data_IF_931933172440
#
_entry.id   IF_931933172440
#
_cell.length_a   1.000
_cell.length_b   1.000
_cell.length_c   1.000
_cell.angle_alpha   90.00
_cell.angle_beta   90.00
_cell.angle_gamma   90.00
#
_symmetry.space_group_name_H-M   'P 1'
#
loop_
_entity.id
_entity.type
_entity.pdbx_description
1 polymer ?
#
# COMPACT_ATOMS: atom_id res chain seq x y z
N UNK A 1 31.38 -1.70 6.28
CA UNK A 1 31.87 -0.83 6.19
C UNK A 1 31.42 0.08 6.35
N UNK A 2 30.63 0.80 7.39
CA UNK A 2 30.15 2.28 7.66
C UNK A 2 30.81 2.20 9.22
N UNK A 3 30.39 0.97 9.96
CA UNK A 3 31.43 1.20 11.03
C UNK A 3 32.40 1.20 11.31
N UNK A 4 33.76 0.97 10.35
CA UNK A 4 35.00 1.29 10.41
C UNK A 4 35.02 3.00 9.84
N UNK A 5 34.54 3.75 9.20
CA UNK A 5 34.21 5.01 9.49
C UNK A 5 33.36 5.64 10.76
N UNK A 6 34.29 6.47 11.64
CA UNK A 6 33.87 6.96 13.08
C UNK A 6 32.26 7.66 12.82
N UNK A 7 31.65 7.08 12.04
CA UNK A 7 30.05 7.84 11.94
C UNK A 7 29.27 6.08 12.75
N UNK A 8 28.43 6.86 13.67
CA UNK A 8 27.79 6.28 14.78
C UNK A 8 26.54 5.42 14.28
N UNK A 9 26.91 4.31 13.32
CA UNK A 9 25.52 3.65 12.56
C UNK A 9 24.37 3.66 13.22
N UNK A 10 23.87 3.62 14.81
CA UNK A 10 22.78 3.65 15.43
C UNK A 10 21.98 4.70 15.30
N UNK A 11 22.92 5.77 15.52
CA UNK A 11 22.45 7.02 15.55
C UNK A 11 22.14 7.18 13.97
N UNK A 12 22.80 7.24 12.76
CA UNK A 12 21.79 7.06 11.60
C UNK A 12 20.58 6.67 11.28
N UNK A 13 20.53 5.46 11.79
CA UNK A 13 19.13 4.72 12.06
C UNK A 13 18.11 5.30 12.74
N UNK A 14 18.35 5.66 14.29
CA UNK A 14 17.15 6.40 14.63
C UNK A 14 16.66 7.43 13.96
N UNK A 15 17.92 8.47 13.23
CA UNK A 15 17.36 9.52 12.44
C UNK A 15 16.49 9.25 11.38
N UNK A 16 17.10 8.12 10.65
CA UNK A 16 15.88 7.49 9.19
C UNK A 16 15.08 6.86 9.72
N UNK A 17 14.79 6.15 10.55
CA UNK A 17 13.48 6.35 11.49
C UNK A 17 12.91 7.46 11.86
N UNK A 18 12.95 8.19 12.68
CA UNK A 18 12.72 9.75 12.79
C UNK A 18 11.73 10.18 12.07
N UNK A 19 12.70 10.69 10.86
CA UNK A 19 12.14 11.03 10.00
C UNK A 19 10.83 10.44 8.75
N UNK A 20 11.05 9.31 8.83
CA UNK A 20 10.24 8.52 8.06
C UNK A 20 8.65 8.31 9.51
N UNK A 21 8.71 8.46 10.60
CA UNK A 21 7.71 8.20 11.36
C UNK A 21 6.96 9.93 11.27
N UNK A 22 7.83 10.66 11.43
CA UNK A 22 7.48 12.27 11.42
C UNK A 22 7.00 12.81 10.14
N UNK A 23 7.26 12.24 9.18
CA UNK A 23 6.60 12.52 8.05
C UNK A 23 5.29 11.84 7.86
N UNK A 24 4.89 10.62 8.52
CA UNK A 24 3.85 9.53 8.20
C UNK A 24 2.73 10.59 9.71
N UNK A 25 2.98 10.96 10.97
CA UNK A 25 2.73 12.03 11.99
C UNK A 25 2.06 13.09 11.16
N UNK A 26 2.71 14.07 10.44
CA UNK A 26 2.52 14.62 9.51
C UNK A 26 1.53 14.63 8.60
N UNK A 27 1.59 13.49 8.00
CA UNK A 27 0.71 13.29 6.63
C UNK A 27 -0.84 13.13 7.89
N UNK A 28 -0.76 12.41 8.73
CA UNK A 28 -1.90 12.35 9.29
C UNK A 28 -2.50 12.88 10.42
N UNK A 29 -2.26 14.36 10.92
CA UNK A 29 -1.73 15.73 11.40
C UNK A 29 -2.82 16.06 10.52
N UNK A 30 -2.46 16.27 8.77
CA UNK A 30 -2.97 17.20 8.02
C UNK A 30 -4.48 16.50 7.54
N UNK A 31 -4.50 14.96 7.83
CA UNK A 31 -6.33 14.63 7.37
C UNK A 31 -6.86 14.43 8.58
N UNK A 32 -6.58 14.85 9.58
CA UNK A 32 -7.54 15.37 10.72
C UNK A 32 -7.82 16.47 11.07
N UNK A 33 -6.97 17.30 10.38
CA UNK A 33 -7.59 18.73 10.40
C UNK A 33 -8.45 18.53 8.78
N UNK A 34 -8.46 18.15 7.88
CA UNK A 34 -9.45 18.25 6.98
C UNK A 34 -10.52 17.47 7.11
N UNK A 35 -10.28 16.78 8.09
CA UNK A 35 -12.06 16.29 9.02
C UNK A 35 -12.79 16.54 9.62
N UNK A 36 -11.80 17.72 10.33
CA UNK A 36 -12.16 18.63 11.51
C UNK A 36 -12.27 17.63 12.56
N UNK A 37 -12.19 16.23 12.89
CA UNK A 37 -12.19 15.65 13.77
C UNK A 37 -11.23 14.57 13.79
N UNK A 38 -10.80 14.10 14.98
CA UNK A 38 -10.07 12.64 15.35
C UNK A 38 -10.68 11.79 16.03
N UNK A 39 -11.25 10.30 15.42
CA UNK A 39 -11.41 9.28 15.85
C UNK A 39 -10.04 8.42 15.58
N UNK A 40 -10.21 7.52 16.90
CA UNK A 40 -9.40 6.47 17.18
C UNK A 40 -9.20 5.13 15.80
N UNK A 41 -10.41 5.82 15.33
CA UNK A 41 -10.68 4.38 14.26
C UNK A 41 -10.46 5.00 13.03
N UNK A 42 -10.09 6.53 12.79
CA UNK A 42 -9.74 6.93 11.58
C UNK A 42 -8.09 6.21 10.88
N UNK A 43 -7.43 6.00 12.36
CA UNK A 43 -5.74 5.28 12.01
C UNK A 43 -6.19 3.59 11.06
N UNK A 44 -6.74 3.44 11.64
CA UNK A 44 -6.94 1.38 10.78
C UNK A 44 -7.36 1.73 9.97
N UNK A 45 -8.23 2.52 8.82
CA UNK A 45 -9.17 2.76 7.97
C UNK A 45 -7.67 3.40 6.72
N UNK A 46 -7.17 4.05 7.02
CA UNK A 46 -5.72 4.77 6.40
C UNK A 46 -4.82 3.53 6.25
N UNK A 47 -4.31 2.87 7.19
CA UNK A 47 -3.93 1.95 6.85
C UNK A 47 -4.20 1.02 5.60
N UNK A 48 -5.20 -0.05 6.11
CA UNK A 48 -5.80 -0.57 4.66
C UNK A 48 -6.03 0.17 2.95
N UNK A 49 -6.40 1.37 3.83
CA UNK A 49 -6.15 2.05 2.22
C UNK A 49 -4.90 2.17 1.74
N UNK A 50 -3.69 2.51 2.25
CA UNK A 50 -2.55 2.20 1.85
C UNK A 50 -1.99 1.06 1.39
N UNK A 51 -2.12 0.12 2.06
CA UNK A 51 -1.69 -1.10 2.03
C UNK A 51 -2.63 -1.59 0.60
N UNK A 52 -3.52 -1.40 0.32
CA UNK A 52 -4.35 -1.61 -0.36
C UNK A 52 -3.90 -1.03 -2.08
N UNK A 53 -4.07 0.49 -1.66
CA UNK A 53 -2.73 1.41 -2.71
C UNK A 53 -1.22 0.77 -3.11
N UNK A 54 -0.77 0.61 -2.39
CA UNK A 54 1.26 -0.22 -2.84
C UNK A 54 0.33 -1.43 -2.87
N UNK A 55 -0.16 -2.01 -3.07
CA UNK A 55 -0.97 -3.59 -3.67
C UNK A 55 -0.93 -3.63 -5.25
N UNK A 56 -1.74 -2.57 -5.28
CA UNK A 56 -2.83 -2.41 -6.86
C UNK A 56 -1.15 -1.71 -7.36
N UNK A 57 -0.95 -0.87 -6.79
CA UNK A 57 0.83 -0.26 -7.22
C UNK A 57 1.54 -1.32 -7.79
N UNK A 58 1.56 -2.55 -6.97
CA UNK A 58 2.91 -3.95 -7.35
C UNK A 58 2.09 -4.23 -8.49
N UNK A 59 0.70 -4.53 -8.44
CA UNK A 59 0.18 -5.47 -9.28
C UNK A 59 0.51 -4.85 -10.76
N UNK A 60 0.49 -3.60 -10.96
CA UNK A 60 0.62 -2.87 -12.09
C UNK A 60 2.26 -2.54 -12.24
N UNK A 61 2.76 -2.59 -12.22
CA UNK A 61 4.33 -2.52 -11.96
C UNK A 61 5.34 -3.19 -11.41
N UNK A 62 5.74 -4.42 -12.08
CA UNK A 62 6.53 -5.47 -11.16
C UNK A 62 8.16 -4.98 -11.41
N UNK A 63 8.31 -4.46 -10.20
CA UNK A 63 9.42 -3.56 -9.60
C UNK A 63 10.54 -4.34 -9.14
N UNK A 64 11.58 -3.77 -9.70
CA UNK A 64 13.00 -4.28 -8.68
C UNK A 64 13.81 -3.39 -8.13
N UNK A 65 13.14 -1.95 -8.09
CA UNK A 65 14.19 -0.67 -7.45
C UNK A 65 13.10 -0.04 -6.34
N UNK A 66 13.66 0.98 -5.42
CA UNK A 66 12.66 0.78 -4.39
C UNK A 66 12.00 2.36 -4.89
N UNK A 67 12.93 3.33 -5.89
CA UNK A 67 11.80 4.31 -6.58
C UNK A 67 10.94 4.08 -7.63
N UNK A 68 11.40 2.79 -8.06
CA UNK A 68 9.96 2.88 -9.56
C UNK A 68 8.99 2.38 -8.82
N UNK A 69 9.27 1.62 -7.32
CA UNK A 69 8.27 1.02 -6.26
C UNK A 69 7.07 2.19 -5.38
N UNK A 70 8.02 3.35 -4.81
CA UNK A 70 7.45 4.52 -4.86
C UNK A 70 6.44 4.99 -5.89
N UNK A 71 7.14 5.57 -7.65
CA UNK A 71 6.03 5.16 -8.02
C UNK A 71 4.29 4.93 -8.33
N UNK A 72 4.99 3.44 -8.51
CA UNK A 72 3.99 2.54 -8.71
C UNK A 72 2.99 2.01 -7.58
N UNK A 73 3.31 3.19 -6.52
CA UNK A 73 2.65 3.41 -5.28
C UNK A 73 1.80 4.31 -5.73
N UNK A 74 2.31 5.46 -5.72
CA UNK A 74 1.70 6.95 -6.36
C UNK A 74 0.57 6.43 -7.55
N UNK A 75 0.92 5.48 -8.36
CA UNK A 75 -0.08 5.12 -9.48
C UNK A 75 -1.21 4.61 -8.83
N UNK A 76 -0.66 3.45 -7.98
CA UNK A 76 -1.59 2.21 -7.69
C UNK A 76 -2.96 3.36 -6.78
N UNK A 77 -2.24 4.27 -5.83
CA UNK A 77 -3.04 5.52 -5.51
C UNK A 77 -4.57 6.03 -5.91
N UNK A 78 -3.81 6.39 -7.06
CA UNK A 78 -4.52 7.47 -8.13
C UNK A 78 -5.92 6.45 -8.59
N UNK A 79 -5.37 4.90 -9.35
CA UNK A 79 -6.26 3.72 -9.52
C UNK A 79 -7.01 3.57 -8.85
N UNK A 80 -7.14 3.24 -7.23
CA UNK A 80 -7.91 3.31 -6.03
C UNK A 80 -8.64 4.24 -6.00
N UNK A 81 -8.59 5.74 -6.10
CA UNK A 81 -9.51 6.91 -6.18
C UNK A 81 -10.15 6.65 -7.39
N UNK A 82 -9.82 6.30 -8.40
CA UNK A 82 -10.79 5.93 -9.76
C UNK A 82 -12.03 5.27 -9.43
N UNK A 83 -11.70 3.85 -8.90
CA UNK A 83 -12.54 2.86 -8.69
C UNK A 83 -13.47 3.27 -7.60
N UNK A 84 -13.23 3.61 -6.58
CA UNK A 84 -13.68 4.54 -5.05
C UNK A 84 -14.87 5.66 -6.04
N UNK A 85 -14.67 6.39 -6.80
CA UNK A 85 -15.08 8.07 -7.45
C UNK A 85 -16.18 7.12 -8.53
N UNK A 86 -15.85 5.90 -9.26
CA UNK A 86 -16.53 5.00 -10.05
C UNK A 86 -17.87 4.26 -9.29
N UNK A 87 -17.37 4.45 -7.99
CA UNK A 87 -18.86 3.35 -6.93
C UNK A 87 -19.70 4.12 -6.63
N UNK A 88 -18.67 5.69 -5.68
CA UNK A 88 -19.80 6.75 -5.45
C UNK A 88 -20.95 6.98 -6.62
N UNK A 89 -20.47 7.01 -7.62
CA UNK A 89 -21.50 7.58 -8.98
C UNK A 89 -22.69 6.87 -8.98
N UNK A 90 -22.75 5.57 -7.99
CA UNK A 90 -23.91 4.47 -8.16
C UNK A 90 -24.83 4.65 -6.78
N UNK A 91 -24.88 5.92 -6.28
CA UNK A 91 -25.62 6.99 -5.21
C UNK A 91 -26.01 5.69 -3.60
N UNK A 92 -24.60 5.19 -3.37
CA UNK A 92 -25.00 4.40 -2.17
C UNK A 92 -24.66 5.09 -0.76
N UNK A 93 -25.28 4.48 0.49
CA UNK A 93 -25.27 5.46 1.54
C UNK A 93 -23.75 5.55 2.47
N UNK A 94 -23.45 6.57 2.99
CA UNK A 94 -21.94 6.55 3.20
C UNK A 94 -21.12 5.48 4.22
N UNK A 95 -22.48 4.26 4.87
CA UNK A 95 -22.93 3.53 5.73
C UNK A 95 -21.41 2.09 5.17
N UNK A 96 -22.41 1.99 3.95
CA UNK A 96 -22.11 0.78 3.10
C UNK A 96 -20.93 1.37 1.72
N UNK A 97 -20.19 2.44 2.04
CA UNK A 97 -19.08 2.51 1.70
C UNK A 97 -17.81 2.16 2.01
N UNK A 98 -17.41 1.73 3.30
CA UNK A 98 -16.82 1.04 3.89
C UNK A 98 -16.97 -0.43 3.46
N UNK A 99 -18.07 -1.11 3.83
CA UNK A 99 -18.30 -2.49 3.08
C UNK A 99 -17.81 -2.48 1.56
N UNK A 100 -17.94 -1.61 0.52
CA UNK A 100 -17.84 -1.86 -0.52
C UNK A 100 -16.16 -1.29 -0.91
N UNK A 101 -15.97 -0.40 0.03
CA UNK A 101 -13.83 -0.54 -0.34
C UNK A 101 -13.56 -1.81 0.19
N UNK A 102 -14.13 -2.22 1.24
CA UNK A 102 -13.78 -3.76 1.68
C UNK A 102 -13.92 -5.08 0.59
N UNK A 103 -14.78 -4.71 -0.06
CA UNK A 103 -15.22 -5.89 -0.97
C UNK A 103 -14.03 -5.43 -2.41
N UNK A 104 -13.56 -4.24 -2.69
CA UNK A 104 -13.06 -3.70 -3.63
C UNK A 104 -10.91 -4.42 -3.78
N UNK A 105 -11.39 -4.00 -1.85
CA UNK A 105 -9.91 -4.22 -1.70
C UNK A 105 -9.83 -6.04 -1.80
N UNK A 106 -10.65 -7.00 -1.31
CA UNK A 106 -10.78 -7.98 -1.12
C UNK A 106 -10.67 -8.64 -2.68
N UNK A 107 -11.16 -8.36 -3.40
CA UNK A 107 -11.21 -8.77 -5.58
C UNK A 107 -10.22 -8.13 -5.76
N UNK A 108 -9.89 -7.40 -5.78
CA UNK A 108 -8.43 -6.40 -5.88
C UNK A 108 -7.19 -6.97 -5.28
N UNK A 109 -7.23 -7.72 -4.25
CA UNK A 109 -6.15 -8.87 -3.77
C UNK A 109 -6.53 -10.10 -4.59
N UNK A 110 -7.83 -10.59 -4.79
CA UNK A 110 -7.89 -11.52 -5.21
C UNK A 110 -7.49 -12.25 -6.65
N UNK A 111 -7.48 -11.48 -7.06
CA UNK A 111 -7.36 -11.48 -8.95
C UNK A 111 -5.43 -11.29 -8.75
N UNK A 112 -4.96 -10.84 -8.30
CA UNK A 112 -3.53 -11.05 -8.28
C UNK A 112 -2.75 -12.58 -7.44
N UNK A 113 -3.44 -12.79 -6.87
CA UNK A 113 -2.84 -13.97 -5.98
C UNK A 113 -3.65 -15.39 -6.55
N UNK A 114 -4.49 -14.93 -7.65
CA UNK A 114 -5.12 -16.24 -8.17
C UNK A 114 -4.05 -16.07 -9.58
N UNK A 115 -3.39 -14.90 -10.38
CA UNK A 115 -2.24 -14.96 -11.27
C UNK A 115 -1.11 -15.38 -10.48
N UNK A 116 -0.69 -15.48 -9.31
CA UNK A 116 0.78 -15.89 -8.76
C UNK A 116 0.21 -17.34 -8.18
N UNK A 117 -0.40 -17.90 -8.33
CA UNK A 117 -0.66 -19.44 -7.48
C UNK A 117 -1.22 -20.09 -9.14
N UNK A 118 -1.05 -19.46 -10.74
CA UNK A 118 -0.71 -20.28 -11.62
C UNK A 118 0.47 -20.02 -12.39
N UNK A 119 1.53 -19.42 -11.63
CA UNK A 119 2.44 -19.42 -12.04
C UNK A 119 3.64 -20.25 -11.14
N UNK A 120 3.28 -20.83 -10.32
CA UNK A 120 3.52 -21.97 -9.39
C UNK A 120 3.55 -23.28 -9.45
N UNK A 121 2.40 -23.67 -10.58
CA UNK A 121 2.46 -24.80 -11.57
C UNK A 121 3.30 -24.76 -12.51
N UNK A 122 3.95 -24.29 -12.57
CA UNK A 122 4.93 -24.16 -13.87
C UNK A 122 6.39 -24.90 -13.78
N UNK A 123 6.80 -24.32 -12.43
CA UNK A 123 8.27 -24.27 -11.92
C UNK A 123 8.27 -26.01 -11.30
N UNK A 124 7.44 -26.75 -10.34
CA UNK A 124 6.75 -28.38 -10.49
C UNK A 124 6.93 -29.36 -11.57
N UNK A 125 7.34 -29.33 -12.96
CA UNK A 125 6.81 -29.67 -14.06
C UNK A 125 8.70 -29.90 -14.92
N UNK A 126 9.26 -29.06 -14.66
CA UNK A 126 10.85 -29.59 -15.00
C UNK A 126 11.96 -29.71 -14.15
N UNK A 127 11.04 -30.11 -13.24
CA UNK A 127 12.26 -30.58 -12.00
C UNK A 127 12.19 -32.57 -12.74
N UNK A 128 11.64 -32.89 -13.14
CA UNK A 128 11.39 -34.61 -13.10
C UNK A 128 11.67 -35.16 -14.63
N UNK A 129 12.79 -34.94 -15.33
CA UNK A 129 13.04 -35.02 -16.69
C UNK A 129 15.12 -35.21 -16.52
N UNK A 130 15.12 -36.15 -15.55
CA UNK A 130 16.32 -36.93 -15.47
C UNK A 130 16.22 -38.13 -16.64
#
# INVERSE_FOLDING_TARGET
>A
MVRASSIDTDMAKIVGFAISNATVALSGAIVAQMQQSADINMGSGMIVIGLASLIIGDALLRNRTVLRGLVSVIMGSVVYRIIIALILTTSLPPSFLKLISALVVATAISIPNLRVRNGFSRLRIKGDKQ
#
